data_IF_253780021120
#
_entry.id   IF_253780021120
#
_cell.length_a   1.000
_cell.length_b   1.000
_cell.length_c   1.000
_cell.angle_alpha   90.00
_cell.angle_beta   90.00
_cell.angle_gamma   90.00
#
_symmetry.space_group_name_H-M   'P 1'
#
loop_
_entity.id
_entity.type
_entity.pdbx_description
1 polymer ?
#
# COMPACT_ATOMS: atom_id res chain seq x y z
N UNK A 1 -44.48 35.30 56.57
CA UNK A 1 -44.25 35.80 55.70
C UNK A 1 -42.58 35.44 55.16
N UNK A 2 -42.28 34.72 54.14
CA UNK A 2 -40.61 33.62 53.94
C UNK A 2 -40.14 34.69 52.82
N UNK A 3 -39.22 35.62 52.60
CA UNK A 3 -38.52 36.17 52.03
C UNK A 3 -38.02 35.84 51.12
N UNK A 4 -38.48 34.57 50.49
CA UNK A 4 -38.19 33.87 49.36
C UNK A 4 -39.39 33.37 48.06
N UNK A 5 -40.42 34.26 48.18
CA UNK A 5 -41.39 33.92 46.94
C UNK A 5 -40.39 34.56 45.60
N UNK A 6 -39.95 33.31 45.15
CA UNK A 6 -39.31 33.37 43.07
C UNK A 6 -41.01 34.20 42.74
N UNK A 7 -40.89 35.27 42.51
CA UNK A 7 -42.11 35.48 41.32
C UNK A 7 -42.24 34.34 40.28
N UNK A 8 -43.44 33.50 39.66
CA UNK A 8 -44.12 32.89 38.79
C UNK A 8 -44.08 34.08 37.50
N UNK A 9 -42.84 34.25 37.45
CA UNK A 9 -43.01 35.02 35.63
C UNK A 9 -42.58 33.61 35.38
N UNK A 10 -43.95 33.32 34.07
CA UNK A 10 -44.02 32.81 33.47
C UNK A 10 -42.96 33.43 31.94
N UNK A 11 -42.31 33.07 32.36
CA UNK A 11 -40.81 33.34 31.30
C UNK A 11 -41.15 32.17 30.30
N UNK A 12 -42.38 32.53 28.99
CA UNK A 12 -42.76 32.11 27.60
C UNK A 12 -41.46 32.08 26.90
N UNK A 13 -40.91 31.26 27.20
CA UNK A 13 -39.51 30.91 26.05
C UNK A 13 -40.26 31.04 24.26
N UNK A 14 -40.26 32.45 24.40
CA UNK A 14 -40.79 32.93 23.36
C UNK A 14 -39.30 32.48 21.78
N UNK A 15 -39.66 31.22 21.27
CA UNK A 15 -38.57 31.19 19.66
C UNK A 15 -38.72 32.53 19.80
N UNK A 16 -37.55 32.74 19.52
CA UNK A 16 -37.00 33.79 18.30
C UNK A 16 -37.64 33.51 17.69
N UNK A 17 -38.64 35.02 16.46
CA UNK A 17 -39.26 34.25 15.20
C UNK A 17 -38.09 34.22 14.37
N UNK A 18 -38.12 32.69 13.86
CA UNK A 18 -37.16 32.15 12.77
C UNK A 18 -36.30 32.87 12.05
N UNK A 19 -35.36 33.19 11.98
CA UNK A 19 -34.32 34.30 11.23
C UNK A 19 -34.23 33.45 10.79
N UNK A 20 -34.40 34.26 8.43
CA UNK A 20 -34.07 33.46 7.34
C UNK A 20 -32.84 32.49 7.49
N UNK A 21 -31.54 33.02 8.33
CA UNK A 21 -30.59 32.75 8.65
C UNK A 21 -30.64 31.65 9.42
N UNK A 22 -31.29 31.11 10.48
CA UNK A 22 -31.61 29.88 10.94
C UNK A 22 -32.43 29.07 10.35
N UNK A 23 -33.11 29.30 9.64
CA UNK A 23 -34.06 28.15 8.59
C UNK A 23 -33.12 28.05 7.66
N UNK A 24 -32.31 28.69 7.16
CA UNK A 24 -30.97 28.19 5.95
C UNK A 24 -29.79 27.41 6.52
N UNK A 25 -29.99 27.88 7.89
CA UNK A 25 -28.50 26.99 8.85
C UNK A 25 -29.23 25.24 8.74
N UNK A 26 -30.76 25.57 9.26
CA UNK A 26 -31.36 24.40 9.43
C UNK A 26 -31.62 23.51 8.64
N UNK A 27 -32.32 24.18 7.09
CA UNK A 27 -32.23 23.72 6.02
C UNK A 27 -30.90 22.47 5.50
N UNK A 28 -29.18 23.54 5.58
CA UNK A 28 -28.18 23.44 5.08
C UNK A 28 -27.91 22.05 6.07
N UNK A 29 -28.17 22.03 7.46
CA UNK A 29 -28.09 20.88 8.64
C UNK A 29 -28.77 19.72 8.20
N UNK A 30 -30.13 19.73 7.36
CA UNK A 30 -30.93 18.35 7.47
C UNK A 30 -30.43 18.06 6.35
N UNK A 31 -30.20 18.79 5.19
CA UNK A 31 -29.44 18.51 3.92
C UNK A 31 -27.77 17.78 4.39
N UNK A 32 -27.26 18.39 5.18
CA UNK A 32 -25.78 17.43 5.65
C UNK A 32 -25.58 16.57 6.44
N UNK A 33 -26.92 15.91 7.40
CA UNK A 33 -27.13 14.80 8.14
C UNK A 33 -27.27 13.65 7.49
N UNK A 34 -27.88 13.47 6.20
CA UNK A 34 -27.51 12.24 5.28
C UNK A 34 -26.38 12.14 4.72
N UNK A 35 -25.67 12.85 4.63
CA UNK A 35 -24.14 12.53 3.97
C UNK A 35 -23.25 12.38 5.32
N UNK A 36 -23.62 12.97 6.55
CA UNK A 36 -22.95 12.72 7.68
C UNK A 36 -22.88 11.50 7.89
N UNK A 37 -23.91 11.17 8.13
CA UNK A 37 -24.54 9.52 8.49
C UNK A 37 -24.03 8.69 7.33
N UNK A 38 -24.19 8.57 6.05
CA UNK A 38 -23.25 7.79 5.06
C UNK A 38 -22.10 7.56 5.03
N UNK A 39 -21.20 8.74 5.30
CA UNK A 39 -19.71 8.93 5.12
C UNK A 39 -19.11 8.12 6.55
N UNK A 40 -20.45 8.80 7.91
CA UNK A 40 -19.96 7.38 9.48
C UNK A 40 -20.43 5.99 9.24
N UNK A 41 -21.06 5.67 8.60
CA UNK A 41 -21.14 4.51 8.16
C UNK A 41 -20.18 3.82 7.11
N UNK A 42 -19.91 4.25 6.39
CA UNK A 42 -19.08 4.04 5.26
C UNK A 42 -17.41 3.77 5.88
N UNK A 43 -17.10 4.54 6.71
CA UNK A 43 -15.90 4.88 7.67
C UNK A 43 -15.97 3.71 8.90
N UNK A 44 -17.31 3.55 9.21
CA UNK A 44 -17.03 2.46 10.30
C UNK A 44 -17.54 1.12 9.36
N UNK A 45 -17.28 0.87 8.47
CA UNK A 45 -17.80 -0.68 7.42
C UNK A 45 -15.71 -0.74 6.94
N UNK A 46 -15.01 0.45 6.88
CA UNK A 46 -13.95 0.40 6.45
C UNK A 46 -12.69 0.26 7.28
N UNK A 47 -12.85 1.24 8.45
CA UNK A 47 -11.95 0.82 9.78
C UNK A 47 -11.85 -0.51 10.17
N UNK A 48 -12.64 -1.27 10.56
CA UNK A 48 -12.17 -2.66 10.30
C UNK A 48 -11.44 -3.26 9.89
N UNK A 49 -11.67 -3.33 8.24
CA UNK A 49 -11.23 -3.94 7.27
C UNK A 49 -9.80 -3.16 6.91
N UNK A 50 -9.35 -1.77 7.33
CA UNK A 50 -7.94 -1.23 7.36
C UNK A 50 -7.32 -1.87 8.26
N UNK A 51 -7.90 -2.01 9.56
CA UNK A 51 -6.95 -2.52 10.74
C UNK A 51 -6.85 -3.96 10.84
N UNK A 52 -7.59 -4.91 10.24
CA UNK A 52 -6.91 -5.70 9.50
C UNK A 52 -6.17 -6.06 8.94
N UNK A 53 -5.90 -5.64 7.34
CA UNK A 53 -5.12 -4.99 6.93
C UNK A 53 -3.72 -4.78 7.22
N UNK A 54 -3.37 -4.00 8.16
CA UNK A 54 -2.59 -3.42 8.92
C UNK A 54 -2.31 -4.27 9.61
N UNK A 55 -2.95 -5.01 10.25
CA UNK A 55 -2.86 -6.09 11.45
C UNK A 55 -1.67 -6.97 10.87
N UNK A 56 -2.40 -8.15 9.48
CA UNK A 56 -2.19 -8.83 8.72
C UNK A 56 -0.93 -8.77 8.39
N UNK A 57 -0.28 -7.20 8.07
CA UNK A 57 0.46 -6.93 7.21
C UNK A 57 2.05 -7.05 8.78
N UNK A 58 1.53 -6.41 9.54
CA UNK A 58 2.23 -6.50 11.10
C UNK A 58 2.46 -7.80 11.37
N UNK A 59 1.99 -8.67 11.48
CA UNK A 59 1.83 -9.88 11.49
C UNK A 59 3.00 -10.95 10.79
N UNK A 60 2.60 -10.32 9.71
CA UNK A 60 3.60 -11.29 8.29
C UNK A 60 5.13 -10.24 8.73
N UNK A 61 4.64 -9.35 8.78
CA UNK A 61 6.12 -8.50 8.94
C UNK A 61 7.19 -9.11 10.02
N UNK A 62 6.17 -8.94 10.97
CA UNK A 62 6.76 -9.57 12.62
C UNK A 62 7.68 -11.52 12.29
N UNK A 63 6.50 -12.17 11.55
CA UNK A 63 6.40 -13.53 10.85
C UNK A 63 8.38 -13.44 10.12
N UNK A 64 8.47 -12.47 9.01
CA UNK A 64 9.35 -12.30 8.49
C UNK A 64 10.91 -11.65 8.84
N UNK A 65 10.71 -11.06 10.06
CA UNK A 65 11.93 -10.74 11.28
C UNK A 65 11.85 -12.04 11.71
N UNK A 66 10.95 -12.89 12.42
CA UNK A 66 11.61 -13.56 13.39
C UNK A 66 11.97 -15.04 12.29
N UNK A 67 12.12 -14.74 10.98
CA UNK A 67 11.88 -16.19 10.27
C UNK A 67 13.22 -17.35 10.39
N UNK A 68 12.81 -18.30 10.66
CA UNK A 68 14.23 -19.55 10.44
C UNK A 68 15.14 -19.22 9.04
N UNK A 69 16.24 -19.33 9.64
CA UNK A 69 17.27 -19.82 8.39
C UNK A 69 16.64 -20.58 7.18
N UNK A 70 16.32 -20.24 6.70
CA UNK A 70 15.21 -21.00 4.73
C UNK A 70 14.47 -20.90 4.73
N UNK A 71 13.29 -19.53 5.21
CA UNK A 71 12.13 -19.26 5.09
C UNK A 71 12.65 -18.29 3.41
N UNK A 72 13.50 -17.50 3.33
CA UNK A 72 13.39 -16.57 2.06
C UNK A 72 14.15 -17.69 0.90
N UNK A 73 14.91 -18.28 1.50
CA UNK A 73 15.43 -19.11 -0.13
C UNK A 73 14.08 -19.67 -0.49
N UNK A 74 12.90 -20.36 0.25
CA UNK A 74 12.36 -21.22 -0.10
C UNK A 74 11.32 -20.57 -0.47
N UNK A 75 10.72 -19.74 0.12
CA UNK A 75 9.57 -18.67 -0.82
C UNK A 75 10.30 -18.17 -2.24
N UNK A 76 11.95 -17.82 -2.04
CA UNK A 76 12.55 -17.48 -3.42
C UNK A 76 12.75 -18.47 -4.26
N UNK A 77 12.79 -20.00 -4.19
CA UNK A 77 11.95 -20.83 -4.99
C UNK A 77 11.22 -21.34 -5.44
N UNK A 78 9.82 -21.49 -4.18
CA UNK A 78 8.70 -21.23 -5.16
C UNK A 78 8.26 -20.00 -5.79
N UNK A 79 8.14 -18.95 -5.77
CA UNK A 79 8.00 -17.95 -6.08
C UNK A 79 8.32 -18.04 -7.14
N UNK A 80 9.76 -18.10 -8.03
CA UNK A 80 10.51 -17.91 -9.07
C UNK A 80 10.02 -18.73 -9.93
N UNK A 81 9.72 -20.53 -9.40
CA UNK A 81 9.19 -21.45 -10.15
C UNK A 81 7.79 -21.41 -10.38
N UNK A 82 6.71 -20.42 -9.59
CA UNK A 82 5.79 -20.01 -10.08
C UNK A 82 5.54 -19.34 -10.92
N UNK A 83 6.31 -17.93 -10.93
CA UNK A 83 6.51 -17.09 -12.03
C UNK A 83 6.79 -17.25 -13.40
N UNK A 84 7.84 -18.11 -13.30
CA UNK A 84 8.67 -18.91 -14.78
C UNK A 84 7.28 -20.27 -15.04
N UNK A 85 6.33 -20.81 -14.50
CA UNK A 85 5.82 -21.87 -14.23
C UNK A 85 4.49 -20.49 -15.33
N UNK A 86 4.05 -19.50 -15.17
CA UNK A 86 3.05 -18.59 -15.69
C UNK A 86 3.20 -18.18 -17.26
N UNK A 87 5.07 -17.85 -16.80
CA UNK A 87 5.87 -17.23 -18.03
C UNK A 87 5.99 -18.36 -19.36
N UNK A 88 5.87 -19.30 -18.56
CA UNK A 88 6.06 -20.92 -19.47
C UNK A 88 4.12 -20.77 -20.48
N UNK A 89 3.39 -20.83 -19.24
CA UNK A 89 1.89 -21.23 -19.58
C UNK A 89 1.49 -20.41 -20.39
N UNK A 90 1.90 -18.79 -20.17
CA UNK A 90 1.40 -17.97 -21.21
C UNK A 90 1.68 -18.07 -22.53
N UNK A 91 2.01 -18.58 -23.01
CA UNK A 91 2.55 -19.28 -24.16
C UNK A 91 1.76 -18.87 -25.82
N UNK A 92 2.77 -17.79 -26.21
CA UNK A 92 2.59 -17.67 -27.96
C UNK A 92 4.04 -17.46 -28.28
N UNK A 93 4.72 -16.30 -27.28
CA UNK A 93 6.20 -15.82 -28.44
C UNK A 93 7.09 -15.89 -27.43
N UNK A 94 7.45 -15.92 -26.07
CA UNK A 94 8.10 -15.34 -24.64
C UNK A 94 8.99 -16.89 -24.76
N UNK A 95 8.20 -18.11 -25.13
CA UNK A 95 8.79 -19.36 -25.02
C UNK A 95 9.77 -19.46 -25.95
N UNK A 96 9.46 -19.34 -27.48
CA UNK A 96 10.75 -19.15 -28.60
C UNK A 96 11.93 -18.53 -28.65
N UNK A 97 11.78 -17.35 -27.18
CA UNK A 97 12.90 -16.31 -27.12
C UNK A 97 13.46 -16.92 -26.19
N UNK A 98 12.94 -17.12 -24.92
CA UNK A 98 13.68 -17.24 -23.66
C UNK A 98 14.15 -18.42 -24.02
N UNK A 99 13.79 -19.66 -24.47
CA UNK A 99 14.25 -21.28 -24.49
C UNK A 99 15.26 -21.30 -25.31
N UNK A 100 15.66 -20.88 -26.54
CA UNK A 100 17.01 -21.11 -27.30
C UNK A 100 18.11 -20.43 -26.29
N UNK A 101 17.95 -19.40 -26.15
CA UNK A 101 19.49 -18.52 -25.16
C UNK A 101 19.50 -19.07 -23.73
N UNK A 102 18.11 -19.48 -23.33
CA UNK A 102 18.04 -19.99 -21.62
C UNK A 102 18.61 -21.29 -22.07
N UNK A 103 18.56 -22.13 -22.84
CA UNK A 103 18.65 -23.89 -23.14
C UNK A 103 20.29 -23.45 -23.30
N UNK A 104 21.10 -22.89 -24.29
CA UNK A 104 22.23 -22.21 -24.84
C UNK A 104 23.41 -22.14 -23.72
N UNK A 105 22.90 -21.10 -23.00
CA UNK A 105 23.52 -20.68 -21.82
C UNK A 105 23.55 -21.68 -20.57
N UNK A 106 22.63 -22.51 -20.41
CA UNK A 106 22.53 -23.77 -19.83
C UNK A 106 23.36 -24.76 -20.09
N UNK A 107 23.64 -25.25 -21.30
CA UNK A 107 24.06 -25.92 -21.78
C UNK A 107 25.77 -25.37 -21.80
N UNK A 108 25.77 -23.97 -22.13
CA UNK A 108 27.15 -23.67 -21.91
C UNK A 108 27.99 -23.18 -20.90
N UNK A 109 26.91 -23.36 -19.38
CA UNK A 109 27.29 -23.63 -18.24
C UNK A 109 27.71 -24.65 -17.79
N UNK A 110 27.03 -25.98 -18.22
CA UNK A 110 27.24 -27.38 -17.65
C UNK A 110 28.53 -27.26 -18.06
N UNK A 111 28.84 -27.27 -19.23
CA UNK A 111 30.42 -27.57 -20.30
C UNK A 111 31.53 -26.95 -19.70
N UNK A 112 31.37 -25.59 -19.21
CA UNK A 112 32.19 -24.85 -18.94
C UNK A 112 32.21 -23.87 -17.38
N UNK A 113 31.83 -24.29 -16.31
CA UNK A 113 31.30 -24.05 -15.23
C UNK A 113 32.37 -22.68 -14.72
N UNK A 114 33.66 -22.76 -15.07
CA UNK A 114 34.45 -21.94 -14.68
C UNK A 114 34.24 -20.68 -15.12
N UNK A 115 33.90 -20.26 -16.64
CA UNK A 115 33.76 -18.96 -17.06
C UNK A 115 32.32 -18.92 -17.13
N UNK A 116 30.92 -19.63 -16.40
CA UNK A 116 29.81 -19.16 -16.20
C UNK A 116 30.18 -18.03 -14.86
N UNK A 117 31.15 -19.17 -14.09
CA UNK A 117 31.38 -18.32 -12.25
C UNK A 117 31.87 -16.83 -12.75
N UNK A 118 32.94 -17.01 -13.95
CA UNK A 118 33.53 -15.47 -14.01
C UNK A 118 32.66 -14.61 -14.57
N UNK A 119 31.79 -14.84 -15.47
CA UNK A 119 30.80 -14.26 -15.89
C UNK A 119 29.93 -13.92 -15.06
N UNK A 120 28.88 -14.77 -14.23
CA UNK A 120 28.55 -14.28 -13.39
C UNK A 120 29.08 -13.26 -11.87
N UNK A 121 30.22 -13.08 -12.25
CA UNK A 121 30.51 -12.00 -10.76
C UNK A 121 31.03 -10.82 -11.93
N UNK A 122 31.11 -10.69 -13.16
CA UNK A 122 31.80 -9.48 -13.42
C UNK A 122 30.29 -9.08 -14.10
N UNK A 123 29.00 -9.84 -14.41
CA UNK A 123 27.77 -9.95 -14.67
C UNK A 123 27.56 -8.99 -13.09
N UNK A 124 27.86 -9.48 -11.95
CA UNK A 124 27.48 -8.85 -10.86
C UNK A 124 27.56 -7.81 -10.13
N UNK A 125 28.69 -7.38 -10.62
CA UNK A 125 29.82 -5.94 -10.53
C UNK A 125 28.67 -4.97 -11.30
N UNK A 126 29.00 -5.15 -12.93
CA UNK A 126 28.21 -4.40 -13.34
C UNK A 126 26.72 -4.03 -13.25
N UNK A 127 26.16 -4.85 -12.95
CA UNK A 127 24.89 -4.72 -12.21
C UNK A 127 24.38 -4.13 -11.12
N UNK A 128 25.37 -4.22 -10.21
CA UNK A 128 25.38 -3.04 -8.90
C UNK A 128 25.74 -1.78 -9.20
N UNK A 129 27.09 -1.60 -10.16
CA UNK A 129 27.47 -0.61 -10.64
C UNK A 129 26.11 0.52 -11.17
N UNK A 130 25.66 -0.25 -11.88
CA UNK A 130 24.23 0.14 -12.66
C UNK A 130 22.93 0.46 -12.22
N UNK A 131 22.94 -0.81 -11.18
CA UNK A 131 21.82 -0.44 -9.59
C UNK A 131 22.05 1.09 -9.17
N UNK A 132 23.26 0.90 -8.29
CA UNK A 132 23.63 2.07 -7.35
C UNK A 132 23.46 3.33 -8.00
N UNK A 133 24.16 3.11 -9.78
CA UNK A 133 24.21 4.61 -10.55
C UNK A 133 22.85 5.16 -10.93
N UNK A 134 21.63 3.81 -10.92
CA UNK A 134 20.00 4.44 -10.88
C UNK A 134 19.90 4.58 -9.64
N UNK A 135 20.19 4.18 -8.22
CA UNK A 135 19.58 4.71 -7.42
C UNK A 135 20.05 6.33 -6.93
N UNK A 136 21.30 6.39 -7.18
CA UNK A 136 21.76 7.61 -7.10
C UNK A 136 20.73 8.56 -8.38
N UNK A 137 20.59 8.60 -9.47
CA UNK A 137 20.23 9.33 -10.27
C UNK A 137 18.59 9.42 -9.79
N UNK A 138 17.64 8.70 -9.20
CA UNK A 138 16.45 8.66 -8.53
C UNK A 138 16.49 9.38 -7.40
N UNK A 139 17.37 9.35 -6.81
CA UNK A 139 17.50 10.32 -5.15
C UNK A 139 17.83 11.24 -5.60
N UNK A 140 18.94 12.09 -6.58
CA UNK A 140 18.90 13.40 -7.46
C UNK A 140 17.47 13.70 -7.72
N UNK A 141 16.86 13.34 -8.57
CA UNK A 141 15.62 13.61 -9.25
C UNK A 141 14.56 13.95 -7.84
N UNK A 142 14.41 12.86 -6.83
CA UNK A 142 13.65 13.45 -5.90
C UNK A 142 14.31 14.37 -4.98
N UNK A 143 15.33 15.08 -4.67
CA UNK A 143 15.93 15.77 -3.89
C UNK A 143 16.02 17.05 -4.49
N UNK A 144 15.98 17.09 -5.86
CA UNK A 144 15.53 18.22 -6.59
C UNK A 144 14.31 18.95 -6.29
N UNK A 145 13.41 17.50 -6.53
CA UNK A 145 12.00 17.89 -6.48
C UNK A 145 11.62 18.31 -5.35
N UNK A 146 12.25 17.72 -3.96
CA UNK A 146 11.71 18.65 -3.03
C UNK A 146 11.98 19.53 -2.23
N UNK A 147 13.17 20.19 -2.99
CA UNK A 147 14.15 21.79 -2.94
C UNK A 147 13.42 22.69 -3.99
N UNK A 148 12.32 22.53 -4.54
CA UNK A 148 11.71 23.40 -5.29
C UNK A 148 10.20 23.44 -4.74
#
# INVERSE_FOLDING_TARGET
LSLYSVPEGQSKYVEEPRTQLEESISHLRHYCEPYTSWCQEMYSQTKPKMQSLVQWGLDSYEYLQNAPPGFFPRLGVIGFAGVVGLLLARGSKIKKLVYPPGFMGLAASLYYPQQAIVFVQVSGEKLYDWGLRGYIVVEDLWKENIQK
#
